data_IF_184997281628
#
_entry.id   IF_184997281628
#
_cell.length_a   1.000
_cell.length_b   1.000
_cell.length_c   1.000
_cell.angle_alpha   90.00
_cell.angle_beta   90.00
_cell.angle_gamma   90.00
#
_symmetry.space_group_name_H-M   'P 1'
#
loop_
_entity.id
_entity.type
_entity.pdbx_description
1 polymer ?
#
# COMPACT_ATOMS: atom_id res chain seq x y z
N UNK A 1 -3.37 -0.45 -0.61
CA UNK A 1 -2.94 -1.88 -1.13
C UNK A 1 -1.83 -2.60 -2.14
N UNK A 2 -1.38 -3.58 -1.88
CA UNK A 2 -0.25 -3.93 -3.46
C UNK A 2 -1.38 -4.88 -4.08
N UNK A 3 -0.78 -5.18 -5.09
CA UNK A 3 -2.10 -6.07 -6.07
C UNK A 3 -0.77 -6.41 -7.07
N UNK A 4 -0.86 -7.59 -6.90
CA UNK A 4 -0.49 -8.43 -8.48
C UNK A 4 -1.62 -9.75 -9.18
N UNK A 5 -1.47 -8.85 -10.91
CA UNK A 5 -1.88 -10.20 -11.77
C UNK A 5 -0.99 -10.39 -12.92
N UNK A 6 -1.68 -11.55 -13.20
CA UNK A 6 -0.57 -11.88 -14.55
C UNK A 6 -1.24 -13.05 -14.83
N UNK A 7 -2.05 -12.86 -16.67
CA UNK A 7 -2.72 -13.60 -17.43
C UNK A 7 -2.02 -13.21 -18.57
N UNK A 8 -1.86 -14.93 -19.17
CA UNK A 8 -1.05 -15.45 -20.45
C UNK A 8 -2.15 -16.10 -21.30
N UNK A 9 -2.23 -15.40 -22.73
CA UNK A 9 -2.87 -16.57 -23.37
C UNK A 9 -2.37 -16.14 -25.08
N UNK A 10 -2.27 -17.95 -25.41
CA UNK A 10 -1.64 -18.45 -26.80
C UNK A 10 -2.68 -18.32 -27.87
N UNK A 11 -2.18 -17.38 -28.90
CA UNK A 11 -3.18 -17.35 -29.59
C UNK A 11 -2.48 -17.25 -31.23
N UNK A 12 -2.83 -18.18 -32.20
CA UNK A 12 -2.12 -18.77 -33.23
C UNK A 12 -0.52 -18.92 -32.65
N UNK A 13 0.36 -18.19 -33.13
CA UNK A 13 1.70 -18.40 -32.99
C UNK A 13 2.22 -17.66 -31.52
N UNK A 14 1.68 -16.66 -31.07
CA UNK A 14 1.57 -15.42 -30.26
C UNK A 14 1.48 -15.83 -29.22
N UNK A 15 2.46 -15.29 -28.07
CA UNK A 15 1.98 -15.64 -26.81
C UNK A 15 1.91 -13.68 -26.43
N UNK A 16 0.29 -13.87 -25.62
CA UNK A 16 0.51 -12.53 -25.20
C UNK A 16 0.22 -12.77 -23.96
N UNK A 17 1.18 -12.00 -22.97
CA UNK A 17 1.20 -11.85 -21.41
C UNK A 17 0.91 -10.74 -20.92
N UNK A 18 0.34 -10.46 -20.25
CA UNK A 18 0.03 -9.50 -19.11
C UNK A 18 0.12 -8.98 -17.80
N UNK A 19 1.02 -8.40 -17.49
CA UNK A 19 1.46 -8.59 -16.46
C UNK A 19 1.07 -6.86 -15.77
N UNK A 20 0.54 -6.90 -14.09
CA UNK A 20 0.07 -5.63 -13.73
C UNK A 20 0.31 -5.75 -12.67
N UNK A 21 1.23 -4.56 -11.94
CA UNK A 21 2.07 -4.45 -10.34
C UNK A 21 1.48 -3.38 -9.95
N UNK A 22 0.73 -3.29 -8.69
CA UNK A 22 0.03 -2.49 -7.94
C UNK A 22 1.19 -1.87 -6.97
N UNK A 23 1.00 -0.73 -6.68
CA UNK A 23 1.70 -0.14 -5.43
C UNK A 23 0.57 0.95 -4.43
N UNK A 24 0.76 1.11 -3.06
CA UNK A 24 -0.38 1.93 -2.66
C UNK A 24 0.32 3.60 -2.80
N UNK A 25 -0.91 4.26 -3.64
CA UNK A 25 -0.92 5.59 -3.59
C UNK A 25 -2.00 6.29 -3.58
N UNK A 26 -2.35 7.74 -3.37
CA UNK A 26 -3.56 8.41 -3.03
C UNK A 26 -4.46 8.51 -4.31
N UNK A 27 -3.51 8.67 -5.39
CA UNK A 27 -3.82 9.02 -6.52
C UNK A 27 -3.85 7.96 -7.74
N UNK A 28 -4.43 8.07 -8.56
CA UNK A 28 -3.73 6.84 -9.97
C UNK A 28 -2.60 7.47 -10.67
N UNK A 29 -1.46 6.96 -10.78
CA UNK A 29 -0.24 6.60 -11.29
C UNK A 29 0.05 5.63 -11.87
N UNK A 30 -0.39 5.75 -13.56
CA UNK A 30 -0.33 4.57 -14.48
C UNK A 30 0.43 4.72 -15.23
N UNK A 31 1.48 3.83 -15.30
CA UNK A 31 2.52 3.46 -16.61
C UNK A 31 2.09 2.23 -16.96
N UNK A 32 2.08 2.64 -18.37
CA UNK A 32 2.02 1.05 -19.29
C UNK A 32 2.58 1.10 -20.12
N UNK A 33 3.62 -0.45 -20.43
CA UNK A 33 4.54 -0.50 -21.63
C UNK A 33 3.55 -1.71 -22.66
N UNK A 34 4.05 -1.06 -23.58
CA UNK A 34 3.01 -1.37 -24.63
C UNK A 34 4.38 -2.27 -26.04
N UNK A 35 4.10 -3.05 -26.39
CA UNK A 35 4.84 -3.32 -27.54
C UNK A 35 4.52 -2.51 -28.96
N UNK A 36 5.87 -2.00 -29.44
CA UNK A 36 5.17 -1.01 -30.75
C UNK A 36 3.97 -0.68 -31.74
N UNK A 37 3.55 -2.07 -31.74
CA UNK A 37 2.64 -2.18 -32.98
C UNK A 37 1.15 -1.97 -31.41
N UNK A 38 0.93 -2.02 -30.64
CA UNK A 38 -0.03 -1.77 -29.62
C UNK A 38 -0.35 -0.17 -29.36
N UNK A 39 0.72 0.52 -29.79
CA UNK A 39 0.61 1.85 -29.78
C UNK A 39 -0.42 2.43 -30.18
N UNK A 40 -0.91 2.33 -30.89
CA UNK A 40 -2.42 3.08 -31.56
C UNK A 40 -3.49 2.72 -30.22
N UNK A 41 -4.03 1.65 -29.65
CA UNK A 41 -4.93 1.47 -28.58
C UNK A 41 -4.30 2.11 -27.61
N UNK A 42 -3.09 2.13 -27.06
CA UNK A 42 -2.57 2.79 -25.93
C UNK A 42 -3.70 3.64 -24.78
N UNK A 43 -4.46 4.05 -25.78
CA UNK A 43 -5.38 5.39 -24.56
C UNK A 43 -7.13 4.26 -24.30
N UNK A 44 -6.72 3.57 -25.09
CA UNK A 44 -8.30 2.54 -24.84
C UNK A 44 -8.03 1.34 -23.55
N UNK A 45 -6.83 0.97 -23.59
CA UNK A 45 -6.14 0.09 -22.58
C UNK A 45 -5.77 0.96 -21.66
N UNK A 46 -5.31 2.41 -20.86
CA UNK A 46 -5.77 2.95 -20.22
C UNK A 46 -6.55 3.27 -19.53
N UNK A 47 -7.67 4.00 -20.44
CA UNK A 47 -8.93 3.86 -20.08
C UNK A 47 -10.04 3.09 -19.62
N UNK A 48 -9.97 1.48 -19.98
CA UNK A 48 -10.21 0.31 -19.15
C UNK A 48 -9.08 -0.01 -18.15
N UNK A 49 -7.59 0.22 -17.63
CA UNK A 49 -7.17 -0.14 -16.66
C UNK A 49 -7.90 1.16 -15.53
N UNK A 50 -8.07 2.63 -16.29
CA UNK A 50 -7.97 3.13 -14.91
C UNK A 50 -9.54 3.51 -13.97
N UNK A 51 -10.02 2.96 -15.22
CA UNK A 51 -12.19 2.63 -14.71
C UNK A 51 -12.07 1.68 -13.70
N UNK A 52 -11.55 0.56 -13.79
CA UNK A 52 -11.15 -0.36 -12.90
C UNK A 52 -10.41 -0.49 -11.99
N UNK A 53 -9.06 0.27 -11.53
CA UNK A 53 -8.13 -0.09 -10.63
C UNK A 53 -8.62 1.53 -9.96
N UNK A 54 -8.76 1.93 -10.11
CA UNK A 54 -9.34 3.42 -9.44
C UNK A 54 -8.47 4.09 -9.01
N UNK A 55 -7.28 4.26 -8.16
CA UNK A 55 -5.81 4.93 -7.27
C UNK A 55 -5.00 3.62 -7.27
N UNK A 56 -3.75 4.23 -6.82
CA UNK A 56 -3.10 3.60 -6.96
C UNK A 56 -1.48 4.04 -7.95
N UNK A 57 -0.59 3.32 -7.54
CA UNK A 57 0.71 3.40 -8.71
C UNK A 57 0.81 2.36 -9.43
N UNK A 58 0.16 1.72 -10.31
CA UNK A 58 -0.45 0.85 -11.58
C UNK A 58 0.59 0.67 -12.65
N UNK A 59 1.74 -0.34 -12.73
CA UNK A 59 2.41 -0.56 -13.76
C UNK A 59 2.01 -1.37 -14.61
N UNK A 60 2.00 -1.44 -15.72
CA UNK A 60 1.36 -2.70 -16.66
C UNK A 60 2.52 -3.31 -17.46
N UNK A 61 2.77 -3.97 -17.86
CA UNK A 61 3.46 -4.62 -18.84
C UNK A 61 2.92 -5.72 -19.98
N UNK A 62 2.66 -5.50 -20.98
CA UNK A 62 2.07 -6.26 -22.18
C UNK A 62 3.45 -6.70 -23.18
N UNK A 63 3.46 -8.02 -23.03
CA UNK A 63 4.69 -8.82 -24.09
C UNK A 63 3.93 -9.41 -25.19
N UNK A 64 4.02 -9.43 -26.34
CA UNK A 64 3.93 -10.10 -27.28
C UNK A 64 5.17 -10.72 -27.86
N UNK A 65 4.70 -12.61 -27.83
CA UNK A 65 6.17 -13.30 -28.34
C UNK A 65 5.40 -14.03 -29.20
N UNK A 66 6.32 -14.15 -30.30
CA UNK A 66 5.96 -14.93 -31.35
C UNK A 66 7.08 -16.53 -31.19
N UNK A 67 6.41 -17.55 -31.27
CA UNK A 67 7.00 -19.16 -31.25
C UNK A 67 7.67 -18.99 -32.43
N UNK A 68 7.25 -18.16 -33.82
CA UNK A 68 7.90 -18.66 -34.87
C UNK A 68 8.77 -18.10 -35.16
N UNK A 69 9.71 -16.40 -34.15
CA UNK A 69 10.23 -15.85 -34.86
C UNK A 69 11.73 -15.70 -35.32
N UNK A 70 12.27 -17.17 -35.66
CA UNK A 70 13.38 -17.96 -36.03
C UNK A 70 12.97 -17.55 -37.57
N UNK A 71 12.02 -17.44 -38.50
CA UNK A 71 11.30 -18.13 -39.78
C UNK A 71 11.26 -16.27 -40.23
N UNK A 72 10.97 -15.02 -39.34
CA UNK A 72 10.43 -14.35 -40.34
C UNK A 72 11.74 -12.94 -40.31
N UNK A 73 12.49 -13.10 -39.76
CA UNK A 73 14.09 -12.08 -39.74
C UNK A 73 14.08 -12.00 -40.95
N UNK A 74 14.15 -11.24 -42.33
CA UNK A 74 14.66 -10.83 -43.17
C UNK A 74 15.89 -9.74 -43.40
N UNK A 75 16.76 -10.11 -44.27
CA UNK A 75 17.90 -9.21 -44.99
C UNK A 75 17.38 -8.24 -45.50
N UNK A 76 17.00 -6.49 -44.95
CA UNK A 76 16.98 -5.83 -45.77
C UNK A 76 17.89 -5.61 -47.12
N UNK A 77 17.83 -5.76 -48.45
CA UNK A 77 18.69 -5.86 -49.15
C UNK A 77 18.94 -4.25 -49.85
N UNK A 78 18.33 -3.64 -49.61
CA UNK A 78 18.16 -1.96 -50.01
C UNK A 78 19.19 -1.24 -49.33
N UNK A 79 18.95 -1.10 -47.83
CA UNK A 79 19.78 -1.10 -46.39
C UNK A 79 21.37 -1.34 -46.71
N UNK A 80 21.05 -2.75 -46.90
CA UNK A 80 22.80 -3.28 -47.30
C UNK A 80 23.26 -2.47 -48.44
N UNK A 81 22.78 -2.38 -49.40
CA UNK A 81 23.07 -1.72 -50.42
C UNK A 81 23.81 -0.87 -50.22
N UNK A 82 22.72 -0.02 -49.72
CA UNK A 82 23.36 1.52 -49.08
C UNK A 82 24.59 1.48 -47.90
N UNK A 83 24.48 0.92 -47.42
CA UNK A 83 25.59 0.95 -46.07
C UNK A 83 27.23 0.74 -47.14
N UNK A 84 27.07 -0.37 -47.75
CA UNK A 84 28.36 -0.50 -49.03
C UNK A 84 28.64 0.27 -49.89
N UNK A 85 27.75 0.89 -50.24
CA UNK A 85 28.27 2.36 -51.33
C UNK A 85 28.74 2.93 -50.63
N UNK A 86 28.10 3.65 -49.55
CA UNK A 86 28.75 4.41 -48.62
C UNK A 86 29.67 4.14 -47.94
N UNK A 87 30.13 2.99 -47.45
CA UNK A 87 32.08 2.61 -46.83
C UNK A 87 32.43 2.75 -48.12
N UNK A 88 32.18 2.03 -49.28
CA UNK A 88 33.06 2.55 -50.29
C UNK A 88 33.32 3.79 -50.65
N UNK A 89 32.60 4.47 -50.47
CA UNK A 89 32.68 5.70 -51.55
C UNK A 89 33.52 6.11 -50.29
N UNK A 90 33.40 6.72 -48.82
CA UNK A 90 34.29 6.78 -47.83
C UNK A 90 35.75 6.42 -48.14
N UNK A 91 35.98 5.33 -48.43
CA UNK A 91 37.11 4.66 -48.56
C UNK A 91 38.00 4.75 -49.78
N UNK A 92 37.31 5.60 -50.76
CA UNK A 92 37.41 6.49 -52.06
C UNK A 92 38.28 7.33 -51.56
N UNK A 93 37.71 8.38 -50.81
CA UNK A 93 38.07 9.37 -51.04
C UNK A 93 38.90 9.82 -49.51
N UNK A 94 38.69 8.82 -48.96
CA UNK A 94 40.46 8.68 -47.67
C UNK A 94 41.07 7.80 -48.15
N UNK A 95 41.35 7.42 -49.03
CA UNK A 95 42.14 6.29 -49.23
C UNK A 95 42.08 5.19 -48.15
N UNK A 96 41.15 4.33 -47.50
CA UNK A 96 41.25 3.69 -46.53
C UNK A 96 41.84 2.53 -47.34
N UNK A 97 42.36 1.26 -46.58
CA UNK A 97 42.20 0.17 -47.09
C UNK A 97 41.13 -0.34 -47.72
N UNK A 98 41.03 -1.48 -48.55
CA UNK A 98 39.39 -2.22 -48.77
C UNK A 98 39.84 -3.58 -47.59
N UNK A 99 38.86 -3.14 -46.73
CA UNK A 99 38.63 -4.25 -45.51
C UNK A 99 38.07 -5.67 -45.85
N UNK A 100 38.63 -7.25 -45.77
CA UNK A 100 38.04 -8.37 -46.46
C UNK A 100 36.94 -8.78 -45.51
N UNK A 101 36.72 -7.70 -44.87
CA UNK A 101 35.66 -8.14 -43.31
C UNK A 101 34.24 -7.27 -43.69
N UNK A 102 34.13 -6.28 -44.62
CA UNK A 102 32.99 -5.50 -44.63
C UNK A 102 32.12 -5.69 -44.67
N UNK A 103 31.45 -7.16 -45.20
CA UNK A 103 30.10 -7.76 -45.03
C UNK A 103 29.91 -8.15 -43.31
N UNK A 104 30.89 -8.30 -42.88
CA UNK A 104 30.10 -8.48 -41.69
C UNK A 104 30.16 -7.29 -40.69
N UNK A 105 30.90 -6.29 -40.60
CA UNK A 105 30.76 -4.89 -40.15
C UNK A 105 29.14 -4.30 -40.73
N UNK A 106 29.06 -4.30 -41.72
CA UNK A 106 27.30 -4.08 -42.26
C UNK A 106 26.40 -5.18 -41.61
N UNK A 107 26.48 -6.28 -41.56
CA UNK A 107 25.56 -7.25 -40.56
C UNK A 107 25.42 -6.46 -39.00
N UNK A 108 25.92 -6.17 -38.86
CA UNK A 108 26.15 -5.55 -37.47
C UNK A 108 25.67 -3.75 -37.41
N UNK A 109 25.63 -3.32 -38.14
CA UNK A 109 24.47 -1.92 -38.53
C UNK A 109 23.03 -2.08 -38.32
N UNK A 110 22.53 -1.13 -37.68
CA UNK A 110 21.04 -0.81 -37.37
C UNK A 110 20.40 -0.55 -38.46
N UNK A 111 19.11 -1.64 -38.67
CA UNK A 111 18.32 -1.39 -39.60
C UNK A 111 18.58 -2.78 -41.20
N UNK A 112 19.24 -3.62 -40.75
CA UNK A 112 19.48 -4.62 -41.95
C UNK A 112 18.59 -5.51 -41.53
N UNK A 113 18.84 -6.15 -40.28
CA UNK A 113 17.54 -7.09 -39.81
C UNK A 113 16.01 -6.44 -39.58
N UNK A 114 15.01 -6.81 -40.60
CA UNK A 114 13.94 -6.35 -40.49
C UNK A 114 12.83 -7.76 -39.99
N UNK A 115 12.36 -7.61 -38.93
CA UNK A 115 11.10 -8.22 -38.81
C UNK A 115 9.95 -7.67 -39.55
N UNK A 116 8.99 -8.24 -40.08
CA UNK A 116 7.77 -7.54 -40.66
C UNK A 116 7.26 -7.00 -39.61
N UNK A 117 6.37 -5.71 -39.72
CA UNK A 117 5.35 -5.34 -39.15
C UNK A 117 3.97 -6.76 -38.96
N UNK A 118 3.20 -6.60 -38.02
CA UNK A 118 2.82 -7.62 -38.04
C UNK A 118 1.42 -6.54 -37.83
N UNK A 119 0.79 -6.20 -38.44
CA UNK A 119 -0.60 -5.86 -38.56
C UNK A 119 -1.22 -6.76 -37.94
N UNK A 120 -1.93 -6.50 -36.59
CA UNK A 120 -2.92 -7.15 -35.54
C UNK A 120 -4.26 -7.30 -36.22
N UNK A 121 -5.50 -8.49 -36.86
CA UNK A 121 -6.23 -8.30 -36.87
C UNK A 121 -7.28 -7.94 -35.74
N UNK A 122 -8.77 -7.43 -35.72
CA UNK A 122 -9.75 -7.04 -34.76
C UNK A 122 -9.77 -8.61 -33.60
N UNK A 123 -9.65 -9.33 -34.18
CA UNK A 123 -9.53 -10.69 -33.67
C UNK A 123 -8.67 -11.22 -32.67
N UNK A 124 -7.15 -10.70 -32.88
CA UNK A 124 -6.26 -10.64 -32.14
C UNK A 124 -6.12 -9.19 -31.06
N UNK A 125 -6.61 -8.17 -31.32
CA UNK A 125 -6.89 -7.07 -30.66
C UNK A 125 -7.88 -7.56 -29.42
N UNK A 126 -8.91 -7.94 -29.76
CA UNK A 126 -10.36 -8.55 -28.66
C UNK A 126 -9.16 -9.55 -27.65
N UNK A 127 -8.43 -10.40 -27.95
CA UNK A 127 -7.72 -11.23 -27.40
C UNK A 127 -6.57 -10.36 -26.40
N UNK A 128 -5.98 -9.88 -26.89
CA UNK A 128 -5.40 -8.76 -26.51
C UNK A 128 -6.47 -8.43 -25.05
N UNK A 129 -7.34 -7.61 -25.07
CA UNK A 129 -8.02 -6.98 -24.37
C UNK A 129 -8.87 -8.32 -23.46
N UNK A 130 -9.50 -9.22 -23.95
CA UNK A 130 -9.48 -10.24 -22.75
C UNK A 130 -8.59 -10.64 -21.98
N UNK A 131 -7.11 -10.75 -22.54
CA UNK A 131 -5.91 -11.02 -21.23
C UNK A 131 -5.95 -9.92 -20.74
N UNK A 132 -6.06 -8.65 -20.43
CA UNK A 132 -5.81 -7.25 -20.39
C UNK A 132 -7.17 -7.37 -18.90
N UNK A 133 -8.22 -8.05 -18.83
CA UNK A 133 -9.23 -8.24 -18.00
C UNK A 133 -9.17 -8.88 -17.11
N UNK A 134 -8.47 -10.23 -17.67
CA UNK A 134 -8.12 -11.29 -16.36
C UNK A 134 -6.89 -11.20 -15.79
N UNK A 135 -5.99 -10.02 -16.27
CA UNK A 135 -5.07 -9.57 -15.56
C UNK A 135 -5.30 -8.44 -14.68
N UNK A 136 -6.80 -8.06 -15.03
CA UNK A 136 -6.96 -6.78 -13.94
C UNK A 136 -7.93 -7.45 -12.52
N UNK A 137 -8.51 -8.34 -13.27
CA UNK A 137 -9.43 -9.54 -12.50
C UNK A 137 -8.62 -10.27 -10.95
N UNK A 138 -7.25 -10.27 -12.12
CA UNK A 138 -6.48 -11.99 -11.14
C UNK A 138 -5.94 -10.20 -9.98
N UNK A 139 -5.74 -9.27 -10.81
CA UNK A 139 -5.22 -8.07 -9.70
C UNK A 139 -6.38 -7.87 -8.76
N UNK A 140 -7.55 -7.95 -8.80
CA UNK A 140 -8.36 -7.38 -8.03
C UNK A 140 -8.65 -8.39 -6.63
N UNK A 141 -8.65 -9.67 -7.58
CA UNK A 141 -8.76 -10.85 -6.22
C UNK A 141 -7.24 -10.65 -5.35
N UNK A 142 -6.59 -10.59 -5.96
CA UNK A 142 -5.36 -10.77 -4.93
C UNK A 142 -5.18 -9.27 -3.95
N UNK A 143 -5.74 -8.23 -4.21
CA UNK A 143 -6.02 -7.28 -3.49
C UNK A 143 -7.36 -7.42 -2.38
N UNK A 144 -8.40 -8.10 -2.98
CA UNK A 144 -9.62 -8.43 -2.26
C UNK A 144 -8.67 -9.72 -0.97
N UNK A 145 -7.68 -10.77 -1.32
CA UNK A 145 -7.43 -11.12 -0.29
C UNK A 145 -6.38 -10.64 0.65
N UNK A 146 -5.91 -9.94 -0.02
CA UNK A 146 -4.57 -9.00 0.74
C UNK A 146 -5.47 -8.17 2.09
N UNK A 147 -6.84 -7.36 1.52
CA UNK A 147 -7.70 -6.53 1.98
C UNK A 147 -8.16 -7.67 3.76
N UNK A 148 -8.69 -8.73 2.85
CA UNK A 148 -9.08 -9.84 4.35
C UNK A 148 -7.89 -9.80 5.54
N UNK A 149 -7.27 -10.24 5.41
CA UNK A 149 -5.78 -10.47 5.85
C UNK A 149 -5.72 -8.89 6.87
N UNK A 150 -5.62 -8.26 6.68
CA UNK A 150 -5.41 -7.12 6.94
C UNK A 150 -6.83 -6.59 7.76
N UNK A 151 -7.70 -7.03 7.07
CA UNK A 151 -8.92 -6.03 7.90
C UNK A 151 -8.75 -7.49 9.51
N UNK A 152 -8.72 -8.42 9.27
CA UNK A 152 -8.62 -9.34 10.53
C UNK A 152 -7.48 -8.95 11.52
N UNK A 153 -6.63 -8.46 11.06
CA UNK A 153 -5.49 -8.23 11.44
C UNK A 153 -5.93 -6.82 12.18
N UNK A 154 -6.30 -6.15 11.98
CA UNK A 154 -6.69 -4.86 12.20
C UNK A 154 -7.88 -4.95 13.47
N UNK A 155 -8.81 -5.76 13.05
CA UNK A 155 -9.83 -5.90 14.07
C UNK A 155 -9.04 -6.92 15.32
N UNK A 156 -8.29 -7.67 15.16
CA UNK A 156 -7.56 -8.62 16.63
C UNK A 156 -6.69 -7.06 17.13
N UNK A 157 -6.34 -6.44 16.55
CA UNK A 157 -5.71 -5.30 17.73
C UNK A 157 -6.71 -4.19 18.26
N UNK A 158 -7.54 -4.28 18.03
CA UNK A 158 -8.69 -3.26 18.36
C UNK A 158 -9.29 -4.11 19.67
N UNK A 159 -8.96 -5.76 19.61
CA UNK A 159 -9.75 -6.61 20.74
C UNK A 159 -8.86 -6.45 21.73
N UNK A 160 -7.58 -6.40 21.55
CA UNK A 160 -6.64 -6.14 22.28
C UNK A 160 -6.25 -5.39 22.99
N UNK A 161 -6.54 -4.52 22.33
CA UNK A 161 -6.99 -2.93 23.13
C UNK A 161 -8.17 -2.83 24.50
N UNK A 162 -9.16 -3.22 23.82
CA UNK A 162 -10.60 -3.78 24.64
C UNK A 162 -9.85 -4.52 25.58
N UNK A 163 -9.11 -5.33 25.39
CA UNK A 163 -8.81 -6.44 26.49
C UNK A 163 -7.48 -5.54 27.70
N UNK A 164 -6.83 -5.12 27.16
CA UNK A 164 -6.18 -4.15 27.96
C UNK A 164 -7.03 -2.87 28.94
N UNK A 165 -7.85 -2.52 27.88
CA UNK A 165 -8.58 -1.21 28.60
C UNK A 165 -9.55 -2.18 29.51
N UNK A 166 -9.70 -3.40 29.63
CA UNK A 166 -10.31 -4.44 30.85
C UNK A 166 -9.97 -4.61 31.95
N UNK A 167 -8.55 -4.54 31.83
CA UNK A 167 -7.51 -5.17 32.67
C UNK A 167 -7.23 -3.74 33.40
N UNK A 168 -7.95 -2.93 33.14
CA UNK A 168 -7.78 -1.25 34.24
C UNK A 168 -8.58 -1.37 35.21
N UNK A 169 -9.39 -2.31 35.09
CA UNK A 169 -10.92 -2.35 36.18
C UNK A 169 -10.00 -2.58 37.91
N UNK A 170 -9.52 -4.13 37.78
CA UNK A 170 -8.32 -4.11 39.12
C UNK A 170 -7.92 -3.05 39.66
N UNK A 171 -7.34 -2.43 39.27
CA UNK A 171 -5.73 -1.25 39.07
C UNK A 171 -6.72 0.14 40.12
N UNK A 172 -7.56 0.05 39.14
CA UNK A 172 -8.61 1.22 39.35
C UNK A 172 -9.27 1.39 40.99
N UNK A 173 -9.81 0.12 41.30
CA UNK A 173 -10.34 -0.38 42.50
C UNK A 173 -9.70 -0.13 43.67
N UNK A 174 -8.07 -0.45 43.96
CA UNK A 174 -7.23 -0.33 44.61
C UNK A 174 -6.53 1.44 45.19
N UNK A 175 -6.87 1.68 43.71
CA UNK A 175 -5.88 3.09 43.65
C UNK A 175 -6.34 4.39 44.60
N UNK A 176 -7.61 4.16 44.69
CA UNK A 176 -8.54 5.34 45.67
C UNK A 176 -7.76 5.36 46.84
N UNK A 177 -7.17 3.80 47.62
CA UNK A 177 -7.08 3.93 48.84
C UNK A 177 -5.46 4.06 48.68
N UNK A 178 -5.65 4.05 48.07
CA UNK A 178 -3.51 4.01 47.75
C UNK A 178 -3.09 5.91 47.66
N UNK A 179 -4.03 6.80 46.86
CA UNK A 179 -4.16 8.09 47.17
C UNK A 179 -4.53 8.75 48.36
N UNK A 180 -5.48 7.88 48.47
CA UNK A 180 -6.15 8.51 49.85
C UNK A 180 -5.11 8.90 51.47
N UNK A 181 -4.46 7.51 50.95
CA UNK A 181 -3.23 6.95 52.02
C UNK A 181 -2.16 7.80 52.08
N UNK A 182 -1.51 8.10 50.93
CA UNK A 182 -0.92 9.01 50.90
C UNK A 182 -0.35 10.26 50.81
N UNK A 183 -1.58 10.81 50.20
CA UNK A 183 -2.32 12.32 51.02
C UNK A 183 -2.06 12.31 52.35
N UNK A 184 -3.12 11.52 53.33
CA UNK A 184 -2.91 12.02 54.61
C UNK A 184 -1.56 11.65 55.07
N UNK A 185 -0.99 10.75 54.69
CA UNK A 185 0.77 10.52 55.26
C UNK A 185 1.56 11.71 54.75
N UNK A 186 1.71 12.16 53.63
CA UNK A 186 2.14 13.86 53.44
C UNK A 186 1.58 14.81 54.07
N UNK A 187 0.13 14.85 54.25
CA UNK A 187 -0.35 15.98 55.37
C UNK A 187 0.35 15.64 57.02
N UNK A 188 0.41 14.42 57.58
CA UNK A 188 0.51 14.36 58.80
C UNK A 188 1.96 14.58 59.01
N UNK A 189 3.00 14.88 57.99
CA UNK A 189 4.65 14.96 57.89
C UNK A 189 4.77 16.66 57.54
N UNK A 190 3.69 17.09 57.14
CA UNK A 190 3.57 18.84 56.63
C UNK A 190 3.05 19.35 58.08
N UNK A 191 2.01 19.05 58.64
CA UNK A 191 1.20 19.74 59.48
C UNK A 191 1.56 19.55 60.75
N UNK A 192 2.68 18.40 61.72
CA UNK A 192 2.39 18.22 62.86
C UNK A 192 1.68 17.21 63.40
N UNK A 193 0.94 17.05 62.38
CA UNK A 193 -0.57 16.04 62.78
C UNK A 193 -1.95 16.70 62.78
N UNK A 194 -1.97 18.23 63.22
CA UNK A 194 -3.09 18.53 63.31
C UNK A 194 -3.10 19.36 61.91
N UNK A 195 -4.42 18.87 61.70
CA UNK A 195 -5.09 19.28 59.96
C UNK A 195 -6.81 19.27 60.07
N UNK A 196 -7.27 20.32 58.96
CA UNK A 196 -8.89 20.65 58.96
C UNK A 196 -9.42 19.17 57.95
N UNK A 197 -10.50 18.61 58.71
CA UNK A 197 -10.82 17.44 58.22
C UNK A 197 -11.87 17.71 56.86
N UNK A 198 -12.37 18.29 57.05
CA UNK A 198 -13.57 19.47 56.16
C UNK A 198 -13.08 19.88 55.17
N UNK A 199 -11.72 20.34 55.19
CA UNK A 199 -10.98 21.33 54.14
C UNK A 199 -9.68 20.00 53.42
N UNK A 200 -9.17 18.92 54.14
CA UNK A 200 -9.12 17.77 53.71
C UNK A 200 -10.05 17.21 52.76
N UNK A 201 -11.11 16.45 53.23
CA UNK A 201 -11.92 15.95 52.35
C UNK A 201 -12.42 16.48 50.90
N UNK A 202 -12.82 18.22 51.10
CA UNK A 202 -12.79 18.95 49.63
C UNK A 202 -11.99 18.66 48.87
N UNK A 203 -10.41 18.76 49.12
CA UNK A 203 -8.88 18.54 48.37
C UNK A 203 -9.21 17.18 47.87
N UNK A 204 -9.89 16.21 48.70
CA UNK A 204 -9.56 14.83 48.27
C UNK A 204 -10.34 14.58 47.15
N UNK A 205 -11.73 15.12 47.44
CA UNK A 205 -12.89 14.95 46.09
C UNK A 205 -12.09 15.56 45.19
N UNK A 206 -12.09 16.89 45.20
CA UNK A 206 -11.33 17.44 43.78
C UNK A 206 -9.81 16.98 43.04
N UNK A 207 -9.13 16.43 44.17
CA UNK A 207 -8.25 15.69 43.31
C UNK A 207 -8.59 14.10 43.12
N UNK A 208 -9.62 13.48 43.53
CA UNK A 208 -9.75 12.08 42.99
C UNK A 208 -10.53 12.21 41.80
N UNK A 209 -11.42 13.53 41.29
CA UNK A 209 -11.82 13.88 40.54
C UNK A 209 -11.16 14.26 38.83
N UNK A 210 -9.85 14.85 39.44
CA UNK A 210 -9.11 15.51 38.33
C UNK A 210 -8.33 13.80 37.45
N UNK A 211 -8.38 13.35 38.82
CA UNK A 211 -7.74 11.62 38.40
C UNK A 211 -8.78 10.47 37.59
N UNK A 212 -9.84 11.27 37.52
CA UNK A 212 -10.77 10.25 37.54
C UNK A 212 -10.77 9.61 35.59
N UNK A 213 -10.84 8.47 35.48
CA UNK A 213 -10.39 7.64 33.98
C UNK A 213 -11.61 6.78 33.35
N UNK A 214 -13.03 7.61 33.93
CA UNK A 214 -14.09 7.00 33.62
C UNK A 214 -14.80 7.12 32.31
N UNK A 215 -14.25 8.31 32.40
CA UNK A 215 -15.13 9.23 30.56
C UNK A 215 -13.84 8.56 29.61
N UNK A 216 -12.83 8.20 29.58
CA UNK A 216 -12.01 8.51 28.51
C UNK A 216 -12.26 6.67 28.73
N UNK A 217 -12.26 5.42 29.49
CA UNK A 217 -12.49 4.29 29.37
C UNK A 217 -13.92 4.31 28.40
N UNK A 218 -15.15 5.19 28.93
CA UNK A 218 -16.59 4.66 28.05
C UNK A 218 -16.20 5.13 26.62
N UNK A 219 -15.45 6.21 26.73
CA UNK A 219 -15.06 7.11 24.86
C UNK A 219 -14.14 6.17 24.49
N UNK A 220 -12.97 5.61 24.40
CA UNK A 220 -12.30 4.41 23.95
C UNK A 220 -12.86 3.30 23.66
N UNK A 221 -14.00 3.02 24.36
CA UNK A 221 -14.81 1.70 23.99
C UNK A 221 -15.62 2.13 23.26
N UNK A 222 -16.05 3.35 23.07
CA UNK A 222 -17.31 3.70 22.06
C UNK A 222 -16.31 4.04 20.74
N UNK A 223 -14.98 4.45 20.70
CA UNK A 223 -13.79 4.40 19.57
C UNK A 223 -13.58 2.89 19.30
N UNK A 224 -13.22 2.25 19.53
CA UNK A 224 -13.10 0.99 19.20
C UNK A 224 -14.42 0.28 18.89
N UNK A 225 -15.64 0.13 19.02
CA UNK A 225 -16.81 -0.31 18.80
C UNK A 225 -17.06 0.45 17.18
N UNK A 226 -16.75 1.62 17.13
CA UNK A 226 -17.02 2.41 16.19
C UNK A 226 -16.48 2.50 14.72
N UNK A 227 -14.67 1.60 15.01
CA UNK A 227 -13.91 1.35 14.13
C UNK A 227 -14.36 -0.33 14.02
N UNK A 228 -14.34 -1.11 14.60
CA UNK A 228 -14.93 -2.23 14.15
C UNK A 228 -16.65 -2.03 12.76
N UNK A 229 -17.58 -0.82 13.57
CA UNK A 229 -18.45 -1.31 12.58
C UNK A 229 -18.32 -0.74 11.32
N UNK A 230 -16.99 0.96 11.14
CA UNK A 230 -17.27 1.40 10.28
C UNK A 230 -15.74 0.51 9.30
N UNK A 231 -15.41 -0.82 9.61
CA UNK A 231 -13.98 -1.18 8.56
C UNK A 231 -14.49 -1.76 6.99
N UNK A 232 -15.79 -2.19 7.41
CA UNK A 232 -16.52 -2.46 6.04
C UNK A 232 -17.20 -1.45 4.99
N UNK A 233 -16.83 -0.17 5.47
CA UNK A 233 -17.55 0.45 4.73
C UNK A 233 -16.26 0.81 3.65
N UNK A 234 -17.35 1.17 2.44
CA UNK A 234 -16.57 1.60 1.30
C UNK A 234 -15.36 3.00 1.25
N UNK A 235 -14.27 2.95 0.98
CA UNK A 235 -13.43 3.72 0.99
C UNK A 235 -12.92 4.70 2.58
N UNK A 236 -13.77 3.34 4.00
CA UNK A 236 -12.99 3.70 5.21
C UNK A 236 -11.51 4.21 5.66
N UNK A 237 -11.15 4.08 4.43
CA UNK A 237 -9.29 4.39 5.24
C UNK A 237 -9.49 5.60 5.84
N UNK A 238 -9.79 6.77 5.22
CA UNK A 238 -9.60 8.18 6.30
C UNK A 238 -10.70 8.18 7.39
N UNK A 239 -11.34 7.52 6.82
CA UNK A 239 -12.57 7.35 8.72
C UNK A 239 -12.03 6.85 9.64
N UNK A 240 -11.55 5.43 9.32
CA UNK A 240 -10.42 4.55 10.68
C UNK A 240 -9.18 5.47 10.72
N UNK A 241 -8.39 6.17 10.13
CA UNK A 241 -7.49 6.95 10.78
C UNK A 241 -7.81 7.79 11.52
N UNK A 242 -9.37 8.89 11.19
CA UNK A 242 -9.80 9.99 11.94
C UNK A 242 -9.98 9.37 13.53
N UNK A 243 -10.93 7.86 13.37
CA UNK A 243 -11.42 7.22 14.61
C UNK A 243 -10.01 6.80 15.36
N UNK A 244 -8.78 6.04 14.99
CA UNK A 244 -7.81 5.51 15.46
C UNK A 244 -7.15 7.24 16.19
N UNK A 245 -7.11 8.05 15.60
CA UNK A 245 -6.39 9.53 16.34
C UNK A 245 -7.25 9.68 17.74
N UNK A 246 -8.46 9.44 17.48
CA UNK A 246 -9.41 9.55 18.58
C UNK A 246 -9.34 8.38 19.98
N UNK A 247 -9.17 7.72 19.50
CA UNK A 247 -8.39 6.49 20.08
C UNK A 247 -7.45 6.79 20.63
N UNK A 248 -6.21 7.19 20.12
CA UNK A 248 -4.99 7.90 20.88
C UNK A 248 -4.88 9.04 21.54
N UNK A 249 -5.97 9.89 21.70
CA UNK A 249 -6.25 11.03 22.35
C UNK A 249 -7.04 10.03 24.07
N UNK A 250 -7.87 9.56 24.13
CA UNK A 250 -8.25 8.72 25.20
C UNK A 250 -7.55 7.77 25.74
N UNK A 251 -6.80 7.54 24.68
CA UNK A 251 -5.73 7.00 25.69
C UNK A 251 -4.16 7.28 25.94
N UNK A 252 -4.13 8.67 25.77
CA UNK A 252 -3.02 9.15 26.21
C UNK A 252 -3.57 10.17 27.18
N UNK A 253 -5.18 10.29 27.54
CA UNK A 253 -5.70 11.05 28.50
C UNK A 253 -5.64 9.86 29.93
N UNK A 254 -5.90 9.27 29.81
CA UNK A 254 -6.34 7.46 30.22
C UNK A 254 -4.75 7.67 30.98
N UNK A 255 -3.66 7.63 30.32
CA UNK A 255 -2.06 7.44 30.79
C UNK A 255 -1.64 8.80 31.67
N UNK A 256 -2.09 9.63 31.33
CA UNK A 256 -1.69 11.37 32.47
C UNK A 256 -2.73 11.27 33.27
N UNK A 257 -3.92 10.85 33.39
CA UNK A 257 -4.58 10.57 34.67
C UNK A 257 -4.47 9.41 35.48
N UNK A 258 -3.72 8.94 34.78
CA UNK A 258 -4.20 7.19 35.76
C UNK A 258 -3.31 7.35 37.04
N UNK A 259 -1.72 8.08 37.15
CA UNK A 259 -0.84 8.09 37.85
C UNK A 259 -0.63 6.81 38.56
N UNK A 260 -0.70 5.74 38.77
CA UNK A 260 -0.56 4.07 38.50
C UNK A 260 0.50 3.73 37.46
N UNK A 261 1.54 2.73 38.23
CA UNK A 261 2.66 2.32 37.34
C UNK A 261 1.82 0.81 36.70
N UNK A 262 1.12 0.30 36.93
CA UNK A 262 0.60 -0.82 36.33
C UNK A 262 -0.74 -0.48 34.99
N UNK A 263 -1.12 0.52 35.77
CA UNK A 263 -2.08 1.15 34.43
C UNK A 263 -1.43 1.72 33.42
N UNK A 264 -0.27 2.29 33.58
CA UNK A 264 0.69 2.77 32.71
C UNK A 264 1.39 1.82 32.01
N UNK A 265 1.85 0.78 32.48
CA UNK A 265 2.13 -0.37 31.27
C UNK A 265 0.80 -1.25 30.99
N UNK A 266 -0.33 -0.92 30.99
CA UNK A 266 -1.26 -1.38 30.22
C UNK A 266 -1.22 -0.22 28.98
N UNK A 267 -1.52 1.26 29.25
CA UNK A 267 -1.78 2.25 28.25
C UNK A 267 -0.20 2.09 27.11
N UNK A 268 0.90 1.98 27.78
CA UNK A 268 2.09 2.00 26.57
C UNK A 268 1.70 0.24 25.78
N UNK A 269 1.14 -0.68 26.14
CA UNK A 269 0.83 -2.05 25.26
C UNK A 269 -0.51 -1.55 24.54
N UNK A 270 -1.54 -0.88 24.90
CA UNK A 270 -2.77 0.03 23.95
C UNK A 270 -1.81 0.71 23.15
N UNK A 271 -1.10 1.58 23.60
CA UNK A 271 -0.10 3.00 22.28
C UNK A 271 0.70 1.41 21.38
N UNK A 272 1.31 0.70 21.63
CA UNK A 272 2.08 0.13 20.73
C UNK A 272 0.78 -0.64 19.57
N UNK A 273 -0.42 -1.36 20.16
CA UNK A 273 -1.10 -1.80 19.12
C UNK A 273 -1.78 -0.50 18.73
N UNK A 274 -1.82 0.68 19.09
CA UNK A 274 -2.80 1.44 17.85
C UNK A 274 -1.98 1.87 16.92
N UNK A 275 -0.73 2.17 17.23
CA UNK A 275 0.28 2.89 16.00
C UNK A 275 0.47 1.75 14.92
N UNK A 276 0.77 -0.01 15.34
CA UNK A 276 0.25 -1.04 14.09
C UNK A 276 -0.95 -0.68 13.46
N UNK A 277 -1.50 -0.19 14.16
CA UNK A 277 -2.89 0.03 13.62
C UNK A 277 -2.65 1.16 12.68
N UNK A 278 -2.31 2.34 13.13
CA UNK A 278 -2.09 3.58 12.03
C UNK A 278 -1.11 3.11 10.93
N UNK A 279 0.01 1.73 11.41
CA UNK A 279 0.71 2.27 10.08
C UNK A 279 -0.02 1.15 8.91
N UNK A 280 -1.10 0.38 9.39
CA UNK A 280 -1.63 -0.63 8.53
C UNK A 280 -2.87 0.30 7.84
N UNK A 281 -3.11 1.25 8.61
CA UNK A 281 -4.45 2.16 7.36
C UNK A 281 -3.87 2.66 6.68
N UNK A 282 -2.96 3.09 6.19
CA UNK A 282 -1.85 3.90 5.35
C UNK A 282 -2.35 2.87 3.81
N UNK A 283 -2.00 1.30 4.08
CA UNK A 283 -2.48 0.52 3.10
C UNK A 283 -3.70 0.03 2.62
N UNK A 284 -4.77 0.65 3.60
CA UNK A 284 -6.67 0.49 3.34
C UNK A 284 -6.35 1.70 2.16
N UNK A 285 -7.36 0.99 0.95
CA UNK A 285 -7.92 1.47 -0.06
C UNK A 285 -9.39 2.29 0.53
#
# INVERSE_FOLDING_TARGET
>A
MTGYGKAEQIFKTNNISVEIKTLNSKQLDLIVKLPQELKANEFEYRNEIATRLQRGKVDVMMTITNTDVAQNTHIEKEVVASYLEQINNISKEYNIPESKDVAAIVFRMPGIFVSPEQDYDEEFLEKIKETLLQAIAMTDDFRAKEGAILKKDLLKRVDLILGYLGEVEPFEKNRHETIKGRLIKNLQELTSGEYDENRFEQELIFYLEKLDITEEKVRLRKHCDYFKESIDEEGAGKKLGFIAQEMGREINTLGSKANDADIQRLVVKMKDELEKIKEQLFNIL
#
